data_IF_678770297761
#
_entry.id   IF_678770297761
#
_cell.length_a   1.000
_cell.length_b   1.000
_cell.length_c   1.000
_cell.angle_alpha   90.00
_cell.angle_beta   90.00
_cell.angle_gamma   90.00
#
_symmetry.space_group_name_H-M   'P 1'
#
loop_
_entity.id
_entity.type
_entity.pdbx_description
1 polymer ?
#
# COMPACT_ATOMS: atom_id res chain seq x y z
N UNK A 1 -2.21 12.14 13.95
CA UNK A 1 -2.34 12.54 12.33
C UNK A 1 -0.56 12.44 11.43
N UNK A 2 0.43 12.47 12.05
CA UNK A 2 1.57 11.59 11.13
C UNK A 2 2.36 10.97 11.50
N UNK A 3 2.09 9.45 11.87
CA UNK A 3 3.14 8.42 11.86
C UNK A 3 3.83 8.58 11.79
N UNK A 4 5.42 8.45 12.51
CA UNK A 4 6.33 8.31 11.35
C UNK A 4 6.85 6.95 10.26
N UNK A 5 6.43 6.29 10.67
CA UNK A 5 6.08 5.30 9.75
C UNK A 5 5.74 5.12 8.40
N UNK A 6 4.34 6.18 8.49
CA UNK A 6 3.69 6.25 7.57
C UNK A 6 4.50 7.45 6.53
N UNK A 7 5.48 8.83 7.26
CA UNK A 7 6.20 9.34 6.68
C UNK A 7 7.06 8.40 5.92
N UNK A 8 7.94 7.72 6.53
CA UNK A 8 9.11 7.19 6.14
C UNK A 8 8.69 6.43 4.82
N UNK A 9 7.62 5.50 4.22
CA UNK A 9 7.08 5.20 3.37
C UNK A 9 6.67 6.24 2.41
N UNK A 10 6.47 7.06 2.55
CA UNK A 10 5.58 8.03 1.51
C UNK A 10 7.14 8.43 0.87
N UNK A 11 7.91 8.97 1.85
CA UNK A 11 9.00 9.21 1.22
C UNK A 11 10.23 8.47 0.14
N UNK A 12 9.81 7.22 0.16
CA UNK A 12 10.60 6.04 -0.53
C UNK A 12 9.70 6.07 -1.67
N UNK A 13 7.90 6.04 -1.22
CA UNK A 13 7.72 5.82 -2.28
C UNK A 13 7.52 7.32 -3.61
N UNK A 14 7.72 9.09 -2.63
CA UNK A 14 8.04 9.99 -3.48
C UNK A 14 9.76 9.67 -4.12
N UNK A 15 10.26 9.07 -3.89
CA UNK A 15 11.81 8.60 -4.54
C UNK A 15 11.38 8.03 -5.70
N UNK A 16 10.73 7.00 -5.74
CA UNK A 16 10.37 6.27 -7.16
C UNK A 16 9.69 7.19 -7.97
N UNK A 17 8.82 7.50 -7.29
CA UNK A 17 8.30 8.90 -8.52
C UNK A 17 8.85 9.23 -8.89
N UNK A 18 9.91 10.41 -7.96
CA UNK A 18 10.75 11.25 -8.74
C UNK A 18 11.53 10.80 -9.62
N UNK A 19 12.49 9.29 -9.30
CA UNK A 19 13.20 8.50 -10.62
C UNK A 19 12.33 8.35 -11.72
N UNK A 20 11.26 7.35 -11.88
CA UNK A 20 10.88 6.98 -12.81
C UNK A 20 9.34 7.56 -13.44
N UNK A 21 9.16 8.92 -12.99
CA UNK A 21 7.93 9.27 -13.34
C UNK A 21 6.30 8.31 -13.31
N UNK A 22 5.49 8.58 -13.72
CA UNK A 22 4.20 8.10 -14.11
C UNK A 22 4.32 7.00 -15.10
N UNK A 23 3.48 5.73 -15.91
CA UNK A 23 3.69 5.28 -16.74
C UNK A 23 3.99 4.29 -16.79
N UNK A 24 4.15 3.48 -15.77
CA UNK A 24 3.90 2.10 -15.33
C UNK A 24 3.48 1.12 -14.86
N UNK A 25 3.98 -0.04 -14.93
CA UNK A 25 3.25 -0.97 -14.41
C UNK A 25 3.00 -1.41 -12.47
N UNK A 26 1.81 -1.06 -11.70
CA UNK A 26 1.71 -0.94 -10.23
C UNK A 26 2.97 -2.53 -9.97
N UNK A 27 2.94 -3.65 -10.53
CA UNK A 27 4.13 -4.52 -10.18
C UNK A 27 5.63 -3.47 -10.40
N UNK A 28 6.04 -2.83 -11.44
CA UNK A 28 6.94 -2.10 -11.77
C UNK A 28 7.33 -1.47 -10.31
N UNK A 29 6.40 -0.45 -9.96
CA UNK A 29 6.17 0.48 -8.60
C UNK A 29 6.47 -0.33 -7.45
N UNK A 30 5.42 -1.44 -7.26
CA UNK A 30 5.93 -2.35 -5.90
C UNK A 30 7.28 -2.80 -5.48
N UNK A 31 8.16 -3.09 -6.90
CA UNK A 31 9.06 -3.89 -6.72
C UNK A 31 10.23 -2.68 -6.63
N UNK A 32 9.84 -1.38 -7.22
CA UNK A 32 10.86 -0.38 -6.93
C UNK A 32 10.53 0.39 -5.40
N UNK A 33 10.14 0.41 -4.80
CA UNK A 33 8.82 0.76 -3.74
C UNK A 33 9.67 -0.21 -2.60
N UNK A 34 9.51 -2.06 -2.32
CA UNK A 34 10.02 -2.67 -1.98
C UNK A 34 11.82 -2.43 -1.73
N UNK A 35 12.34 -1.81 -2.74
CA UNK A 35 13.69 -2.20 -2.86
C UNK A 35 14.12 -0.61 -2.21
N UNK A 36 13.45 0.25 -2.58
CA UNK A 36 13.28 1.57 -1.46
C UNK A 36 13.34 1.29 0.24
N UNK A 37 12.27 0.89 0.76
CA UNK A 37 11.96 0.22 1.91
C UNK A 37 12.67 -1.06 2.77
N UNK A 38 13.75 -1.28 1.75
CA UNK A 38 15.22 -2.16 2.28
C UNK A 38 16.41 -1.79 2.37
N UNK A 39 16.81 -0.45 1.43
CA UNK A 39 17.34 0.81 1.48
C UNK A 39 17.32 1.50 3.09
N UNK A 40 15.78 1.77 3.47
CA UNK A 40 15.68 1.95 4.68
C UNK A 40 15.30 1.00 6.36
N UNK A 41 16.11 -0.16 5.80
CA UNK A 41 16.17 -1.24 6.75
C UNK A 41 14.19 -1.15 7.03
N UNK A 42 13.55 -1.45 6.59
CA UNK A 42 12.15 -1.49 7.16
C UNK A 42 11.80 -2.96 6.89
N UNK A 43 10.95 -3.07 7.50
CA UNK A 43 10.52 -5.05 7.59
C UNK A 43 9.41 -4.47 6.93
N UNK A 44 9.53 -5.45 5.79
CA UNK A 44 7.84 -5.79 4.98
C UNK A 44 8.06 -6.71 4.47
N UNK A 45 6.86 -7.09 4.14
CA UNK A 45 5.89 -8.11 3.36
C UNK A 45 5.74 -8.18 1.79
N UNK A 46 5.83 -8.63 0.75
CA UNK A 46 4.87 -7.91 -0.35
C UNK A 46 4.43 -9.37 -0.81
N UNK A 47 2.98 -9.07 -1.14
CA UNK A 47 2.07 -9.69 -1.80
C UNK A 47 1.09 -10.20 -0.32
N UNK A 48 0.98 -10.06 0.82
CA UNK A 48 0.89 -10.38 1.59
C UNK A 48 -0.58 -11.46 1.76
N UNK A 49 -1.01 -12.79 2.13
CA UNK A 49 -2.25 -13.39 1.88
C UNK A 49 -2.67 -12.73 3.24
N UNK A 50 -3.85 -12.67 3.14
CA UNK A 50 -5.35 -12.68 3.43
C UNK A 50 -6.48 -13.62 3.42
N UNK A 51 -6.64 -14.04 4.53
CA UNK A 51 -7.69 -15.45 4.23
C UNK A 51 -8.92 -14.65 4.55
N UNK A 52 -9.87 -15.28 4.08
CA UNK A 52 -11.61 -14.74 4.41
C UNK A 52 -12.03 -15.56 5.37
N UNK A 53 -12.98 -15.51 6.15
CA UNK A 53 -12.85 -16.43 6.90
C UNK A 53 -14.70 -16.29 6.35
N UNK A 54 -15.58 -16.94 5.77
CA UNK A 54 -16.49 -17.17 5.69
C UNK A 54 -17.75 -18.57 6.03
N UNK A 55 -18.33 -18.14 6.58
CA UNK A 55 -19.21 -19.35 7.75
C UNK A 55 -18.44 -20.10 8.49
N UNK A 56 -17.06 -19.30 9.26
CA UNK A 56 -16.35 -20.48 10.03
C UNK A 56 -15.45 -20.89 9.19
N UNK A 57 -15.12 -21.17 8.02
CA UNK A 57 -14.14 -21.72 7.03
C UNK A 57 -13.84 -20.56 6.26
N UNK A 58 -12.02 -20.72 6.50
CA UNK A 58 -11.00 -19.98 6.17
C UNK A 58 -11.05 -20.18 4.85
N UNK A 59 -11.14 -19.61 3.63
CA UNK A 59 -11.46 -19.48 2.43
C UNK A 59 -9.82 -18.69 2.02
N UNK A 60 -8.82 -19.14 1.27
CA UNK A 60 -7.95 -18.49 0.41
C UNK A 60 -8.51 -18.12 -0.72
N UNK A 61 -8.88 -16.67 -0.46
CA UNK A 61 -9.69 -16.46 -1.70
C UNK A 61 -8.89 -15.34 -2.72
N UNK A 62 -7.36 -15.38 -2.65
CA UNK A 62 -6.55 -14.43 -3.41
C UNK A 62 -6.86 -13.08 -3.09
N UNK A 63 -7.25 -12.58 -1.85
CA UNK A 63 -6.41 -11.67 -0.99
C UNK A 63 -4.95 -11.00 -1.01
N UNK A 64 -4.59 -10.46 -1.59
CA UNK A 64 -3.17 -9.97 -1.22
C UNK A 64 -2.99 -8.66 -0.98
N UNK A 65 -2.90 -8.25 0.18
CA UNK A 65 -2.08 -6.97 0.16
C UNK A 65 -0.37 -6.76 -0.35
N UNK A 66 -0.97 -5.68 -1.23
CA UNK A 66 1.24 -5.33 -2.28
C UNK A 66 2.28 -5.11 -1.21
N UNK A 67 2.09 -4.39 0.26
CA UNK A 67 2.80 -4.68 1.09
C UNK A 67 2.22 -4.39 2.35
N UNK A 68 2.99 -5.70 3.14
CA UNK A 68 2.64 -5.15 4.85
C UNK A 68 3.85 -4.97 5.60
N UNK A 69 3.96 -3.81 6.06
CA UNK A 69 4.77 -2.79 6.60
C UNK A 69 4.99 -2.94 8.44
N UNK A 70 6.03 -3.49 8.75
CA UNK A 70 6.12 -3.61 10.27
C UNK A 70 4.88 -4.32 10.82
N UNK A 71 4.02 -4.98 10.73
CA UNK A 71 2.87 -5.04 11.18
C UNK A 71 2.28 -4.38 11.79
N UNK A 72 1.83 -3.14 11.03
CA UNK A 72 1.60 -1.67 11.49
C UNK A 72 0.96 -1.46 10.61
N UNK A 73 1.30 -0.77 8.89
CA UNK A 73 0.95 -0.25 8.32
C UNK A 73 0.69 -1.36 6.34
N UNK A 74 -0.70 -0.88 6.06
CA UNK A 74 -1.07 -1.78 4.99
C UNK A 74 -0.94 -0.86 3.81
N UNK A 75 -0.14 -0.82 2.92
CA UNK A 75 -0.08 -0.18 1.23
C UNK A 75 -0.76 -0.68 0.40
N UNK A 76 -1.35 -0.23 -0.44
CA UNK A 76 -1.97 -0.88 -1.73
C UNK A 76 -1.33 0.22 -2.80
N UNK A 77 -0.85 -0.32 -3.99
CA UNK A 77 -0.46 0.80 -5.28
C UNK A 77 -1.37 0.52 -6.25
N UNK A 78 -1.49 1.78 -6.52
CA UNK A 78 -2.23 2.03 -7.92
C UNK A 78 -1.40 2.93 -8.87
N UNK A 79 -1.90 2.50 -10.51
CA UNK A 79 -1.62 3.91 -11.21
C UNK A 79 -3.03 3.65 -12.33
N UNK A 80 -3.60 4.46 -11.54
CA UNK A 80 -5.02 4.41 -12.45
C UNK A 80 -5.21 6.33 -12.49
N UNK A 81 -6.33 6.66 -13.14
CA UNK A 81 -6.35 7.66 -13.43
C UNK A 81 -6.96 8.61 -12.10
N UNK A 82 -7.67 7.91 -11.26
CA UNK A 82 -8.05 8.86 -10.28
C UNK A 82 -8.44 7.16 -9.02
N UNK A 83 -8.32 7.48 -7.54
CA UNK A 83 -8.50 6.68 -6.51
C UNK A 83 -10.20 6.64 -6.27
N UNK A 84 -10.81 5.62 -6.88
CA UNK A 84 -12.37 5.80 -6.56
C UNK A 84 -12.42 4.83 -5.10
N UNK A 85 -13.86 5.23 -4.51
CA UNK A 85 -14.12 4.80 -2.94
C UNK A 85 -14.13 3.87 -3.31
N UNK A 86 -13.65 2.72 -4.06
CA UNK A 86 -13.75 1.19 -4.15
C UNK A 86 -12.47 0.84 -3.33
N UNK A 87 -11.38 1.68 -4.40
CA UNK A 87 -10.11 1.30 -3.79
C UNK A 87 -9.48 1.58 -1.91
N UNK A 88 -10.44 2.56 -1.60
CA UNK A 88 -10.62 2.43 -0.28
C UNK A 88 -11.74 1.86 0.70
N UNK A 89 -12.44 1.62 0.11
CA UNK A 89 -13.10 0.62 0.70
C UNK A 89 -12.41 -1.02 0.82
N UNK A 90 -11.43 -1.49 -0.14
CA UNK A 90 -10.87 -2.46 -0.29
C UNK A 90 -9.75 -2.64 0.67
N UNK A 91 -9.11 -1.32 0.43
CA UNK A 91 -7.83 -0.96 1.42
C UNK A 91 -8.28 -0.75 3.31
N UNK A 92 -9.90 -0.91 3.53
CA UNK A 92 -10.44 -0.75 4.81
C UNK A 92 -10.49 -2.15 5.31
N UNK A 93 -10.98 -2.78 3.94
CA UNK A 93 -11.34 -4.21 4.53
C UNK A 93 -10.05 -5.07 4.61
N UNK A 94 -8.80 -5.39 4.37
CA UNK A 94 -7.34 -5.36 4.51
C UNK A 94 -7.00 -4.81 5.74
N UNK A 95 -7.22 -3.54 6.24
CA UNK A 95 -6.80 -3.09 7.31
C UNK A 95 -7.89 -3.47 8.87
N UNK A 96 -8.94 -3.83 8.92
CA UNK A 96 -9.61 -4.74 9.45
C UNK A 96 -9.54 -6.29 9.56
N UNK A 97 -9.04 -6.75 8.76
CA UNK A 97 -9.02 -8.11 8.92
C UNK A 97 -7.20 -8.57 9.29
N UNK A 98 -6.49 -7.60 8.89
CA UNK A 98 -5.15 -7.48 10.15
C UNK A 98 -4.71 -6.57 10.87
N UNK A 99 -5.89 -6.28 11.23
CA UNK A 99 -6.06 -5.33 12.59
C UNK A 99 -4.98 -4.20 12.61
N UNK A 100 -4.79 -3.84 10.95
CA UNK A 100 -3.74 -2.58 10.83
C UNK A 100 -4.58 -1.32 11.11
N UNK A 101 -3.47 -0.20 12.38
CA UNK A 101 -4.50 0.63 12.28
C UNK A 101 -4.32 2.06 11.61
N UNK A 102 -3.15 1.78 10.45
CA UNK A 102 -2.83 2.75 9.27
C UNK A 102 -2.84 1.97 7.86
N UNK A 103 -3.51 2.86 6.99
CA UNK A 103 -3.40 2.42 5.20
C UNK A 103 -3.14 3.39 4.64
N UNK A 104 -2.12 3.08 3.76
CA UNK A 104 -2.18 3.93 2.77
C UNK A 104 -2.43 3.31 0.90
N UNK A 105 -3.35 4.12 0.13
CA UNK A 105 -3.25 3.71 -1.06
C UNK A 105 -2.20 5.13 -1.83
N UNK A 106 -1.52 4.85 -2.97
CA UNK A 106 -0.59 5.35 -3.40
C UNK A 106 -0.43 5.08 -4.90
N UNK A 107 -1.13 6.05 -5.13
CA UNK A 107 -1.14 6.13 -6.87
C UNK A 107 -0.58 6.73 -7.97
N UNK A 108 0.39 6.19 -8.71
CA UNK A 108 1.84 6.92 -8.95
C UNK A 108 1.52 7.23 -10.45
N UNK A 109 0.19 7.35 -11.09
CA UNK A 109 -0.43 8.12 -12.06
C UNK A 109 -0.77 9.45 -11.88
N UNK A 110 -0.13 9.89 -10.77
CA UNK A 110 -0.39 12.06 -11.08
C UNK A 110 1.04 12.81 -11.25
N UNK A 111 0.88 13.82 -11.33
CA UNK A 111 2.43 14.55 -11.88
C UNK A 111 3.10 14.74 -10.44
N UNK A 112 2.75 14.90 -9.38
CA UNK A 112 3.29 14.49 -8.11
C UNK A 112 2.57 13.78 -7.35
N UNK A 113 3.47 12.71 -6.92
CA UNK A 113 3.13 11.43 -5.73
C UNK A 113 2.10 12.46 -5.13
N UNK A 114 2.28 13.23 -4.02
CA UNK A 114 1.42 13.60 -3.08
C UNK A 114 -0.07 13.71 -3.03
N UNK A 115 0.14 14.20 -4.49
CA UNK A 115 -2.04 14.37 -4.96
C UNK A 115 -2.38 12.98 -5.18
N UNK A 116 -1.95 12.02 -5.10
CA UNK A 116 -2.03 10.12 -5.51
C UNK A 116 -2.11 9.76 -3.89
N UNK A 117 -1.58 10.35 -2.86
CA UNK A 117 -1.89 9.94 -1.80
C UNK A 117 -3.07 9.67 -0.98
N UNK A 118 -3.59 8.82 -1.00
CA UNK A 118 -5.05 8.58 0.23
C UNK A 118 -4.26 7.55 1.31
N UNK A 119 -4.35 8.30 2.87
CA UNK A 119 -4.16 7.42 4.07
C UNK A 119 -5.66 7.45 4.98
N UNK A 120 -6.05 6.46 5.71
CA UNK A 120 -6.40 5.56 6.38
C UNK A 120 -6.56 5.64 7.57
N UNK A 121 -7.09 5.48 8.73
CA UNK A 121 -6.82 4.81 9.54
C UNK A 121 -8.52 4.76 10.85
N UNK A 122 -7.78 3.67 11.19
CA UNK A 122 -9.15 2.82 12.24
C UNK A 122 -8.51 2.92 13.48
#
# INVERSE_FOLDING_TARGET
YNHPLSGKVIGCAIEVHRQLGPGLLESAYQRCLAHELSLKGLAFSVEHPIPVTYKGINIDCGFRIDLWIENFLVVELKAVDHISNIHQAQLLTYMKLIEAPIGLILNFNTERLKDGIKKLVI
#
